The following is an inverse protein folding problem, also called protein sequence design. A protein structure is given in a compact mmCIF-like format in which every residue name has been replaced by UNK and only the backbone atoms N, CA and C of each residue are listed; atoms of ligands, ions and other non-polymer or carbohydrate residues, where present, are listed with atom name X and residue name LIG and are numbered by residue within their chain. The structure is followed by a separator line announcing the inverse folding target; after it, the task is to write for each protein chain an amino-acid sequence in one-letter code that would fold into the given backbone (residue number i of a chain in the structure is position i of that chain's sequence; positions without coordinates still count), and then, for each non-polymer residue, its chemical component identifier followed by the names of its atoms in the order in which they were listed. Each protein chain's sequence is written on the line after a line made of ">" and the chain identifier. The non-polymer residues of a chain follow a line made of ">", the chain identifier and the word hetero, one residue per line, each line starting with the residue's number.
data_IF_667372851541
#
_entry.id   IF_667372851541
#
_cell.length_a   1.000
_cell.length_b   1.000
_cell.length_c   1.000
_cell.angle_alpha   90.00
_cell.angle_beta   90.00
_cell.angle_gamma   90.00
#
_symmetry.space_group_name_H-M   'P 1'
#
loop_
_entity.id
_entity.type
_entity.pdbx_description
1 polymer ?
#
# COMPACT_ATOMS: atom_id res chain seq x y z
N UNK A 1 -0.46 -4.35 14.19
CA UNK A 1 0.77 -3.49 13.41
C UNK A 1 0.75 -3.67 11.97
N UNK A 2 0.59 -3.01 11.16
CA UNK A 2 0.21 -2.98 9.84
C UNK A 2 1.57 -2.24 9.79
N UNK A 3 2.34 -2.98 8.28
CA UNK A 3 3.26 -2.25 8.10
C UNK A 3 2.85 -2.35 6.60
N UNK A 4 3.25 -0.97 6.19
CA UNK A 4 2.53 -0.60 4.78
C UNK A 4 4.19 0.27 4.59
N UNK A 5 4.76 -1.08 3.44
CA UNK A 5 5.54 -0.41 2.42
C UNK A 5 5.19 0.21 0.88
N UNK A 6 5.80 1.70 1.06
CA UNK A 6 5.38 2.05 -0.52
C UNK A 6 6.69 1.61 -1.06
N UNK A 7 6.39 1.57 -2.59
CA UNK A 7 7.35 1.50 -3.66
C UNK A 7 7.46 2.63 -4.54
N UNK A 8 8.48 3.12 -5.18
CA UNK A 8 8.41 3.82 -5.71
C UNK A 8 9.28 3.26 -7.07
N UNK A 9 8.68 3.60 -8.36
CA UNK A 9 9.35 2.61 -9.51
C UNK A 9 9.56 4.16 -10.93
N UNK A 10 10.34 4.36 -11.19
CA UNK A 10 10.84 5.23 -12.50
C UNK A 10 11.68 5.07 -13.52
N UNK A 11 10.52 4.68 -14.57
CA UNK A 11 11.03 3.95 -15.85
C UNK A 11 11.88 4.61 -16.63
N UNK A 12 12.92 4.27 -17.10
CA UNK A 12 13.93 4.22 -18.61
C UNK A 12 15.12 5.11 -18.46
N UNK A 13 15.82 4.66 -18.32
CA UNK A 13 17.27 4.64 -19.06
C UNK A 13 18.43 3.63 -18.36
N UNK A 14 19.37 2.85 -18.89
CA UNK A 14 20.43 1.58 -18.95
C UNK A 14 19.82 0.86 -17.36
N UNK A 15 20.41 -0.40 -18.11
CA UNK A 15 20.67 -1.48 -17.31
C UNK A 15 22.31 -1.56 -16.27
N UNK A 16 22.23 -0.20 -15.69
CA UNK A 16 22.90 -0.45 -14.56
C UNK A 16 22.33 -1.04 -13.39
N UNK A 17 23.23 -1.94 -12.32
CA UNK A 17 22.78 -2.53 -11.35
C UNK A 17 22.13 -1.54 -10.42
N UNK A 18 20.58 -1.69 -10.55
CA UNK A 18 19.67 -1.39 -9.24
C UNK A 18 19.20 -1.63 -8.77
N UNK A 19 20.02 -1.78 -7.15
CA UNK A 19 19.52 -2.49 -6.04
C UNK A 19 18.36 -1.70 -5.62
N UNK A 20 17.10 -2.59 -5.48
CA UNK A 20 16.06 -2.26 -4.81
C UNK A 20 16.88 -1.54 -3.53
N UNK A 21 16.61 -0.37 -3.29
CA UNK A 21 16.62 0.56 -1.98
C UNK A 21 15.07 0.34 -1.03
N UNK A 22 15.25 -0.42 0.53
CA UNK A 22 14.34 0.06 1.23
C UNK A 22 14.43 1.10 2.08
N UNK A 23 13.35 2.26 2.59
CA UNK A 23 14.55 3.33 3.47
C UNK A 23 12.37 3.12 4.37
N UNK A 24 12.38 3.58 5.36
CA UNK A 24 11.94 3.38 6.40
C UNK A 24 11.18 4.96 6.07
N UNK A 25 10.00 5.61 5.01
CA UNK A 25 10.35 6.85 5.34
C UNK A 25 9.61 7.23 6.45
N UNK A 26 8.36 6.57 7.29
CA UNK A 26 7.42 7.20 8.32
C UNK A 26 7.17 6.02 9.27
N UNK A 27 7.02 6.09 10.73
CA UNK A 27 6.32 5.30 11.28
C UNK A 27 5.47 6.30 12.62
N UNK A 28 4.14 6.36 11.91
CA UNK A 28 3.04 6.91 12.43
C UNK A 28 2.12 6.28 13.44
N UNK A 29 1.95 6.78 15.12
CA UNK A 29 0.84 6.41 15.85
C UNK A 29 -0.43 6.79 15.18
N UNK A 30 -1.40 6.34 14.67
CA UNK A 30 -2.42 6.76 14.25
C UNK A 30 -3.84 6.79 15.44
N UNK A 31 -4.02 8.62 15.54
CA UNK A 31 -4.86 8.57 16.39
C UNK A 31 -6.50 8.07 16.12
N UNK A 32 -7.12 7.54 16.75
CA UNK A 32 -8.20 7.86 16.81
C UNK A 32 -9.24 6.57 16.26
N UNK A 33 -10.27 6.34 15.33
CA UNK A 33 -10.43 5.17 14.73
C UNK A 33 -9.46 4.93 13.35
N UNK A 34 -9.52 3.85 13.13
CA UNK A 34 -8.39 2.69 11.82
C UNK A 34 -9.14 2.67 10.82
N UNK A 35 -10.08 3.68 10.42
CA UNK A 35 -10.92 3.73 9.17
C UNK A 35 -9.87 4.34 8.22
N UNK A 36 -10.41 3.66 6.76
CA UNK A 36 -9.63 3.78 5.85
C UNK A 36 -8.91 5.39 5.35
N UNK A 37 -9.92 6.22 5.59
CA UNK A 37 -9.53 7.64 5.51
C UNK A 37 -9.11 8.51 6.33
N UNK A 38 -9.36 7.82 7.37
CA UNK A 38 -7.85 8.63 8.55
C UNK A 38 -6.84 7.54 8.21
N UNK A 39 -6.48 6.77 7.84
CA UNK A 39 -5.52 6.20 7.18
C UNK A 39 -4.85 6.87 5.86
N UNK A 40 -6.02 6.93 5.20
CA UNK A 40 -5.47 8.45 3.90
C UNK A 40 -4.76 9.27 3.98
N UNK A 41 -5.16 9.88 4.98
CA UNK A 41 -4.81 11.28 5.67
C UNK A 41 -3.60 11.20 6.24
N UNK A 42 -3.22 10.09 6.77
CA UNK A 42 -2.03 10.22 7.33
C UNK A 42 -0.98 9.54 5.95
N UNK A 43 -1.47 9.10 5.64
CA UNK A 43 -0.11 8.19 4.67
C UNK A 43 -0.13 9.60 3.59
N UNK A 44 -1.18 10.65 3.17
CA UNK A 44 -1.05 11.33 2.19
C UNK A 44 -0.01 12.47 2.93
N UNK A 45 -0.18 13.08 4.22
CA UNK A 45 0.39 13.54 5.29
C UNK A 45 1.54 13.39 4.79
N UNK A 46 2.23 11.94 5.17
CA UNK A 46 3.87 11.55 4.85
C UNK A 46 4.05 11.92 3.40
N UNK A 47 3.29 12.16 2.53
CA UNK A 47 3.87 12.05 0.98
C UNK A 47 4.04 13.08 0.37
N UNK A 48 3.03 14.28 1.37
CA UNK A 48 2.94 15.70 0.96
C UNK A 48 4.81 16.16 2.37
N UNK A 49 4.60 16.26 3.12
CA UNK A 49 5.94 16.04 4.09
C UNK A 49 7.02 15.60 3.12
N UNK A 50 7.36 14.60 2.67
CA UNK A 50 8.54 14.42 1.64
C UNK A 50 8.66 14.49 0.12
N UNK A 51 7.69 15.08 -0.37
CA UNK A 51 7.53 15.56 -1.67
C UNK A 51 7.35 14.24 -2.36
N UNK A 52 7.05 13.32 -1.97
CA UNK A 52 6.43 11.90 -2.75
C UNK A 52 5.42 12.07 -3.56
N UNK A 53 4.17 13.02 -3.49
CA UNK A 53 2.96 12.50 -3.58
C UNK A 53 2.89 12.19 -5.43
N UNK A 54 4.16 12.67 -6.03
CA UNK A 54 3.99 12.33 -7.52
C UNK A 54 5.19 11.35 -8.14
N UNK A 55 5.13 10.59 -6.66
CA UNK A 55 6.28 9.09 -6.75
C UNK A 55 5.45 7.59 -6.79
N UNK A 56 4.41 8.53 -6.24
CA UNK A 56 3.63 6.53 -5.96
C UNK A 56 3.46 5.97 -6.85
N UNK A 57 3.91 4.93 -6.72
CA UNK A 57 3.41 4.15 -8.15
C UNK A 57 2.44 3.09 -7.46
N UNK A 58 2.50 2.29 -6.28
CA UNK A 58 1.60 1.33 -5.99
C UNK A 58 1.47 1.43 -3.97
N UNK A 59 0.63 0.97 -3.80
CA UNK A 59 0.41 0.57 -2.26
C UNK A 59 0.68 -1.09 -2.01
N UNK A 60 1.59 -1.61 -1.09
CA UNK A 60 1.32 -2.77 -0.85
C UNK A 60 0.75 -2.86 0.69
N UNK A 61 -0.57 -3.48 0.59
CA UNK A 61 -0.87 -3.87 1.96
C UNK A 61 -1.79 -5.27 2.24
N UNK A 62 -1.83 -5.43 3.61
CA UNK A 62 -2.86 -6.91 3.93
C UNK A 62 -4.30 -6.74 3.40
N UNK A 63 -5.17 -8.18 3.99
CA UNK A 63 -6.40 -8.02 3.28
C UNK A 63 -7.18 -7.29 4.07
N UNK A 64 -6.89 -6.58 4.38
CA UNK A 64 -8.36 -5.52 5.21
C UNK A 64 -9.22 -4.86 4.74
N UNK A 65 -10.07 -5.20 4.99
CA UNK A 65 -11.35 -3.74 4.00
C UNK A 65 -11.15 -2.77 3.88
N UNK A 66 -10.50 -2.14 4.91
CA UNK A 66 -10.52 -0.33 5.74
C UNK A 66 -9.00 -0.35 4.42
N UNK A 67 -8.26 -0.87 4.27
CA UNK A 67 -7.21 -0.74 2.99
C UNK A 67 -8.12 -0.43 1.79
N UNK A 68 -9.20 -1.11 1.30
CA UNK A 68 -9.70 -0.90 0.18
C UNK A 68 -10.18 0.88 0.04
N UNK A 69 -10.66 1.08 1.70
CA UNK A 69 -11.33 2.20 1.44
C UNK A 69 -10.26 3.57 1.34
N UNK A 70 -8.91 2.83 2.18
CA UNK A 70 -7.75 4.04 1.67
C UNK A 70 -7.49 3.94 0.65
N UNK A 71 -7.43 3.17 -0.01
CA UNK A 71 -7.14 3.09 -1.27
C UNK A 71 -7.72 4.37 -2.76
N UNK A 72 -9.19 3.89 -2.36
CA UNK A 72 -10.24 4.86 -2.97
C UNK A 72 -9.73 6.53 -2.20
N UNK A 73 -9.87 6.42 -0.96
CA UNK A 73 -9.69 8.15 -0.86
C UNK A 73 -8.15 8.53 -1.21
N UNK A 74 -7.00 7.77 -1.31
CA UNK A 74 -5.62 8.37 -1.94
C UNK A 74 -6.01 8.36 -3.58
N UNK A 75 -6.74 7.59 -4.33
CA UNK A 75 -6.90 8.09 -5.71
C UNK A 75 -8.11 9.45 -5.88
N UNK A 76 -8.61 9.80 -5.00
CA UNK A 76 -9.46 10.80 -4.87
C UNK A 76 -8.56 11.95 -5.46
N UNK A 77 -7.50 11.74 -3.91
CA UNK A 77 -6.82 13.07 -3.44
C UNK A 77 -5.65 12.89 -4.37
N UNK A 78 -5.34 12.17 -5.68
CA UNK A 78 -4.49 12.04 -6.51
C UNK A 78 -5.07 12.92 -7.52
N UNK A 79 -6.38 12.22 -8.01
CA UNK A 79 -7.38 12.79 -9.08
C UNK A 79 -7.62 14.32 -8.54
N UNK A 80 -7.85 15.11 -7.53
CA UNK A 80 -7.58 16.35 -7.11
C UNK A 80 -6.15 16.94 -7.45
N UNK A 81 -5.00 16.38 -7.74
CA UNK A 81 -3.83 16.88 -8.24
C UNK A 81 -3.68 16.57 -9.29
N UNK A 82 -4.69 15.82 -10.37
CA UNK A 82 -4.08 15.44 -11.81
C UNK A 82 -3.32 14.31 -11.82
N UNK A 83 -2.74 13.47 -10.85
CA UNK A 83 -1.66 12.67 -10.65
C UNK A 83 -2.25 11.47 -11.30
N UNK A 84 -1.88 10.62 -12.19
CA UNK A 84 -2.04 9.23 -12.64
C UNK A 84 -2.15 8.63 -11.36
N UNK A 85 -3.42 8.06 -10.86
CA UNK A 85 -3.61 6.74 -9.91
C UNK A 85 -4.88 6.02 -10.39
N UNK A 86 -4.26 4.88 -10.01
CA UNK A 86 -5.96 3.83 -10.30
C UNK A 86 -5.93 2.83 -9.24
N UNK A 87 -6.76 2.91 -7.99
CA UNK A 87 -6.53 2.11 -7.14
C UNK A 87 -6.79 0.66 -7.45
N UNK A 88 -7.61 0.43 -8.10
CA UNK A 88 -7.23 -0.67 -9.04
C UNK A 88 -6.25 -1.73 -9.31
N UNK A 89 -5.48 -0.74 -9.84
CA UNK A 89 -4.18 -1.33 -10.63
C UNK A 89 -2.73 -1.10 -10.09
N UNK A 90 -3.05 -0.20 -8.79
CA UNK A 90 -1.64 0.33 -7.98
C UNK A 90 -2.02 -0.48 -6.89
N UNK A 91 -2.87 -1.51 -6.47
CA UNK A 91 -2.88 -1.76 -4.56
C UNK A 91 -2.47 -3.25 -5.26
N UNK A 92 -1.38 -3.33 -4.79
CA UNK A 92 -0.86 -5.16 -4.24
C UNK A 92 -1.28 -5.35 -2.68
N UNK A 93 -1.71 -6.68 -3.10
CA UNK A 93 -1.73 -7.34 -2.03
C UNK A 93 -1.04 -7.94 -1.06
N UNK A 94 0.13 -7.88 0.03
CA UNK A 94 1.08 -8.48 0.44
C UNK A 94 1.08 -9.87 0.39
N UNK A 95 1.97 -10.14 0.07
CA UNK A 95 2.31 -11.77 -0.23
C UNK A 95 2.92 -12.87 0.91
N UNK A 96 3.23 -12.39 2.14
CA UNK A 96 3.38 -13.62 2.95
C UNK A 96 2.01 -13.42 3.38
N UNK A 97 0.71 -12.47 3.69
CA UNK A 97 -0.29 -12.43 4.02
C UNK A 97 -1.32 -13.04 3.35
N UNK A 98 -0.92 -13.51 1.87
CA UNK A 98 -1.63 -13.98 0.89
C UNK A 98 -1.68 -15.64 0.85
N UNK A 99 -0.45 -15.78 1.14
CA UNK A 99 0.49 -17.12 1.17
C UNK A 99 -0.27 -18.00 2.73
N UNK A 100 -0.36 -17.16 3.78
CA UNK A 100 -0.73 -17.35 5.23
C UNK A 100 -2.23 -17.96 4.47
N UNK A 101 -2.64 -17.10 4.49
CA UNK A 101 -4.68 -17.38 3.96
C UNK A 101 -4.88 -18.49 2.74
N UNK A 102 -3.80 -18.51 2.02
CA UNK A 102 -3.88 -20.05 1.05
C UNK A 102 -3.93 -21.50 2.18
N UNK A 103 -2.37 -20.93 2.71
CA UNK A 103 -2.58 -22.33 3.65
C UNK A 103 -3.47 -22.65 4.89
N UNK A 104 -4.25 -21.70 5.19
CA UNK A 104 -5.19 -21.97 6.69
C UNK A 104 -6.80 -22.47 5.34
N UNK A 105 -6.37 -22.23 4.24
CA UNK A 105 -7.79 -22.76 3.47
C UNK A 105 -7.47 -24.51 3.27
N UNK A 106 -6.56 -24.25 3.11
CA UNK A 106 -6.23 -25.96 2.74
C UNK A 106 -5.83 -26.55 3.91
N UNK A 107 -5.70 -25.93 5.39
CA UNK A 107 -5.36 -26.80 5.94
C UNK A 107 -7.19 -26.90 7.20
N UNK A 108 -8.02 -26.24 6.79
CA UNK A 108 -9.20 -26.41 7.14
C UNK A 108 -10.31 -26.98 6.17
N UNK A 109 -9.61 -27.56 4.99
CA UNK A 109 -10.15 -28.08 4.45
C UNK A 109 -9.92 -30.04 4.79
N UNK A 110 -8.89 -30.00 5.06
CA UNK A 110 -8.44 -31.40 5.24
C UNK A 110 -9.07 -32.18 6.47
N UNK A 111 -9.10 -31.25 7.44
CA UNK A 111 -9.66 -31.57 9.03
C UNK A 111 -11.48 -32.49 9.11
N UNK A 112 -11.85 -32.40 7.69
CA UNK A 112 -13.42 -32.83 7.34
C UNK A 112 -13.32 -34.14 6.40
N UNK A 113 -12.35 -34.96 6.66
CA UNK A 113 -12.48 -36.70 5.85
C UNK A 113 -12.42 -37.53 7.09
#
# INVERSE_FOLDING_TARGET
>A
MKVNSVSACSDNQSFSNRFSEEILIDFHELPGEHSGDNMADAVWGTLEKYGLVNRLLALMMDNATNNDTLTTAIEHKCHERNIPFNATHSCLRCMPHTVHLAVLKVCSCSIIS
#
